data_IF_727454580665
#
_entry.id   IF_727454580665
#
_cell.length_a   1.000
_cell.length_b   1.000
_cell.length_c   1.000
_cell.angle_alpha   90.00
_cell.angle_beta   90.00
_cell.angle_gamma   90.00
#
_symmetry.space_group_name_H-M   'P 1'
#
loop_
_entity.id
_entity.type
_entity.pdbx_description
1 polymer ?
#
# COMPACT_ATOMS: atom_id res chain seq x y z
N UNK A 1 -6.75 80.52 -57.06
CA UNK A 1 -8.22 80.13 -57.01
C UNK A 1 -8.78 78.98 -57.27
N UNK A 2 -9.00 78.27 -56.06
CA UNK A 2 -9.25 76.88 -55.80
C UNK A 2 -9.37 76.48 -54.56
N UNK A 3 -10.86 76.14 -54.75
CA UNK A 3 -11.65 75.61 -53.57
C UNK A 3 -11.93 74.46 -52.80
N UNK A 4 -11.46 73.98 -52.20
CA UNK A 4 -11.37 72.96 -51.41
C UNK A 4 -12.66 72.26 -50.58
N UNK A 5 -13.23 71.16 -51.10
CA UNK A 5 -14.45 70.42 -50.06
C UNK A 5 -13.77 69.41 -49.31
N UNK A 6 -14.17 69.39 -48.38
CA UNK A 6 -14.30 68.87 -46.78
C UNK A 6 -14.35 68.01 -47.01
N UNK A 7 -14.84 66.38 -47.17
CA UNK A 7 -15.30 65.31 -47.35
C UNK A 7 -15.44 64.96 -45.74
N UNK A 8 -16.20 64.63 -44.93
CA UNK A 8 -16.25 64.09 -43.23
C UNK A 8 -16.90 62.47 -44.11
N UNK A 9 -15.59 61.97 -43.48
CA UNK A 9 -15.98 60.80 -43.24
C UNK A 9 -16.18 59.75 -42.04
N UNK A 10 -17.30 59.29 -41.84
CA UNK A 10 -18.14 58.54 -40.37
C UNK A 10 -17.53 57.57 -40.57
N UNK A 11 -16.58 57.36 -38.82
CA UNK A 11 -16.48 56.63 -38.12
C UNK A 11 -17.29 55.51 -37.75
N UNK A 12 -17.69 54.30 -37.84
CA UNK A 12 -18.87 54.01 -37.16
C UNK A 12 -17.35 53.04 -36.06
N UNK A 13 -17.63 53.04 -34.85
CA UNK A 13 -17.09 52.24 -33.68
C UNK A 13 -18.10 51.11 -33.09
N UNK A 14 -16.88 50.06 -33.70
CA UNK A 14 -16.81 48.52 -33.46
C UNK A 14 -17.05 48.41 -31.98
N UNK A 15 -18.24 48.52 -31.09
CA UNK A 15 -18.09 47.80 -29.74
C UNK A 15 -17.35 46.35 -30.30
N UNK A 16 -16.74 45.79 -29.11
CA UNK A 16 -16.33 44.29 -28.72
C UNK A 16 -17.21 43.65 -28.07
N UNK A 17 -18.13 42.32 -28.40
CA UNK A 17 -18.75 42.18 -27.34
C UNK A 17 -18.37 41.13 -26.63
N UNK A 18 -17.90 41.42 -25.44
CA UNK A 18 -17.79 40.76 -24.33
C UNK A 18 -18.37 39.10 -24.34
N UNK A 19 -17.89 38.37 -24.47
CA UNK A 19 -18.10 36.71 -24.38
C UNK A 19 -18.44 36.32 -23.14
N UNK A 20 -19.01 36.95 -21.98
CA UNK A 20 -18.30 35.75 -20.39
C UNK A 20 -18.66 34.82 -20.68
N UNK A 21 -17.68 33.78 -20.65
CA UNK A 21 -17.55 32.25 -20.74
C UNK A 21 -17.72 31.91 -18.93
N UNK A 22 -19.10 31.81 -18.95
CA UNK A 22 -19.37 31.03 -17.59
C UNK A 22 -18.40 29.81 -17.75
N UNK A 23 -17.54 29.99 -16.93
CA UNK A 23 -16.85 28.53 -16.58
C UNK A 23 -17.68 27.86 -15.25
N UNK A 24 -18.95 26.84 -16.03
CA UNK A 24 -19.30 26.05 -15.09
C UNK A 24 -18.51 25.86 -14.25
N UNK A 25 -17.76 25.96 -13.19
CA UNK A 25 -16.71 24.82 -11.91
C UNK A 25 -17.54 23.76 -11.74
N UNK A 26 -17.25 22.40 -12.23
CA UNK A 26 -17.55 21.07 -11.90
C UNK A 26 -17.47 21.10 -10.02
N UNK A 27 -18.14 21.29 -9.26
CA UNK A 27 -18.13 21.26 -7.84
C UNK A 27 -17.46 19.87 -7.74
N UNK A 28 -16.28 19.58 -7.45
CA UNK A 28 -15.57 18.20 -7.04
C UNK A 28 -16.68 17.78 -5.58
N UNK A 29 -17.90 16.57 -5.91
CA UNK A 29 -18.54 16.44 -4.29
C UNK A 29 -17.23 16.21 -3.52
N UNK A 30 -17.46 16.74 -2.17
CA UNK A 30 -16.74 16.66 -1.08
C UNK A 30 -16.50 15.32 -1.35
N UNK A 31 -14.94 14.83 -0.94
CA UNK A 31 -15.03 13.46 -0.52
C UNK A 31 -15.24 13.13 1.04
N UNK A 32 -15.72 12.06 0.89
CA UNK A 32 -16.50 11.51 2.19
C UNK A 32 -14.84 11.55 3.37
N UNK A 33 -15.68 12.33 4.18
CA UNK A 33 -14.89 12.41 5.33
C UNK A 33 -14.61 10.60 6.10
N UNK A 34 -13.44 10.25 6.32
CA UNK A 34 -12.69 8.87 6.95
C UNK A 34 -13.56 8.83 7.45
N UNK A 35 -14.82 7.23 7.67
CA UNK A 35 -14.66 6.82 8.86
C UNK A 35 -14.17 6.61 10.40
N UNK A 36 -12.67 6.95 10.22
CA UNK A 36 -11.69 6.74 11.26
C UNK A 36 -10.37 7.18 10.59
N UNK A 37 -9.89 7.90 11.77
CA UNK A 37 -7.99 8.51 11.42
C UNK A 37 -7.63 8.64 12.69
N UNK A 38 -5.89 8.59 12.46
CA UNK A 38 -5.40 8.05 13.91
C UNK A 38 -4.25 9.28 13.59
N UNK A 39 -3.56 9.70 13.50
CA UNK A 39 -1.57 10.13 14.03
C UNK A 39 -1.09 9.64 15.10
N UNK A 40 -1.85 8.96 15.83
CA UNK A 40 -1.24 8.57 16.84
C UNK A 40 -0.44 7.23 16.78
N UNK A 41 0.95 6.93 17.60
CA UNK A 41 1.97 5.86 16.99
C UNK A 41 2.00 4.28 16.99
N UNK A 42 0.54 4.19 17.91
CA UNK A 42 0.01 3.08 18.18
C UNK A 42 -1.81 3.37 17.62
N UNK A 43 -1.98 4.06 17.09
CA UNK A 43 -2.85 4.14 16.95
C UNK A 43 -4.04 3.04 15.85
N UNK A 44 -4.95 1.99 16.18
CA UNK A 44 -5.61 1.72 15.78
C UNK A 44 -6.89 1.22 15.57
N UNK A 45 -8.10 0.46 14.94
CA UNK A 45 -9.44 -0.01 15.00
C UNK A 45 -9.88 -0.98 14.32
N UNK A 46 -10.83 -1.40 14.87
CA UNK A 46 -11.96 -2.61 13.69
C UNK A 46 -12.58 -2.35 12.98
N UNK A 47 -12.62 -2.56 11.95
CA UNK A 47 -13.68 -2.09 11.05
C UNK A 47 -13.57 -3.74 9.94
N UNK A 48 -15.18 -3.68 9.60
CA UNK A 48 -15.19 -4.73 8.60
C UNK A 48 -14.81 -6.40 9.22
N UNK A 49 -14.49 -7.00 10.16
CA UNK A 49 -13.47 -8.01 10.40
C UNK A 49 -12.30 -7.74 10.05
N UNK A 50 -11.80 -6.52 10.56
CA UNK A 50 -10.04 -6.59 10.00
C UNK A 50 -9.93 -5.42 11.29
N UNK A 51 -8.51 -4.95 11.80
CA UNK A 51 -7.77 -4.61 12.68
C UNK A 51 -6.65 -3.40 11.57
N UNK A 52 -7.06 -2.33 11.62
CA UNK A 52 -6.13 -1.11 10.94
C UNK A 52 -5.18 -0.63 12.18
N UNK A 53 -4.04 -0.86 11.41
CA UNK A 53 -2.82 -0.13 12.56
C UNK A 53 -2.20 1.10 12.13
N UNK A 54 -1.82 2.23 13.04
CA UNK A 54 -0.46 3.16 12.08
C UNK A 54 0.64 2.20 12.28
N UNK A 55 1.10 1.91 13.31
CA UNK A 55 2.21 1.18 13.51
C UNK A 55 3.17 1.61 13.12
N UNK A 56 3.88 2.72 13.94
CA UNK A 56 4.99 3.40 13.81
C UNK A 56 6.26 2.88 14.64
N UNK A 57 7.36 1.84 14.27
CA UNK A 57 7.82 1.52 15.42
C UNK A 57 9.57 1.76 15.31
N UNK A 58 9.54 2.17 13.75
CA UNK A 58 11.00 2.37 13.86
C UNK A 58 11.61 3.74 14.16
N UNK A 59 12.88 3.85 14.70
CA UNK A 59 14.09 4.51 15.19
C UNK A 59 14.26 6.02 14.00
N UNK A 60 13.96 7.37 14.46
CA UNK A 60 14.10 8.12 13.71
C UNK A 60 12.83 8.43 13.16
N UNK A 61 11.80 7.95 13.28
CA UNK A 61 10.43 8.23 12.32
C UNK A 61 9.51 9.79 12.35
N UNK A 62 9.50 9.87 11.12
CA UNK A 62 8.27 11.06 10.94
C UNK A 62 6.97 10.87 11.61
N UNK A 63 6.61 12.20 11.06
CA UNK A 63 5.20 11.75 11.30
C UNK A 63 4.42 11.05 10.31
N UNK A 64 3.17 10.48 10.69
CA UNK A 64 2.45 9.66 9.91
C UNK A 64 1.05 9.38 10.46
N UNK A 65 0.20 9.48 9.51
CA UNK A 65 -1.43 9.21 9.93
C UNK A 65 -1.82 8.02 8.95
N UNK A 66 -2.42 7.29 9.59
CA UNK A 66 -3.53 6.95 8.49
C UNK A 66 -5.28 6.94 8.99
N UNK A 67 -5.81 6.54 7.89
CA UNK A 67 -7.48 6.74 7.35
C UNK A 67 -7.91 5.61 6.87
N UNK A 68 -9.17 5.81 7.38
CA UNK A 68 -9.87 4.55 6.76
C UNK A 68 -11.46 4.75 6.56
N UNK A 69 -11.99 4.29 5.37
CA UNK A 69 -13.11 4.09 5.04
C UNK A 69 -13.99 2.88 5.20
N UNK A 70 -13.31 1.90 5.57
CA UNK A 70 -13.72 0.45 5.83
C UNK A 70 -12.48 0.01 6.54
N UNK A 71 -12.67 -1.37 6.20
CA UNK A 71 -11.34 -2.24 7.07
C UNK A 71 -10.83 -2.98 5.40
N UNK A 72 -11.37 -2.39 4.48
CA UNK A 72 -10.76 -3.15 3.32
C UNK A 72 -10.46 -1.81 2.03
N UNK A 73 -10.86 -0.30 2.85
CA UNK A 73 -10.62 0.76 2.22
C UNK A 73 -9.92 1.74 2.71
N UNK A 74 -8.60 2.04 3.05
CA UNK A 74 -7.88 2.81 3.92
C UNK A 74 -6.50 3.17 3.08
N UNK A 75 -5.90 4.35 3.85
CA UNK A 75 -4.52 4.84 3.11
C UNK A 75 -3.83 5.36 4.83
N UNK A 76 -2.53 5.51 4.34
CA UNK A 76 -2.00 6.83 4.79
C UNK A 76 -0.88 7.68 4.39
N UNK A 77 -0.56 8.92 5.15
CA UNK A 77 -0.07 10.19 4.57
C UNK A 77 1.24 9.48 5.36
N UNK A 78 2.27 9.31 5.14
CA UNK A 78 3.60 9.70 5.96
C UNK A 78 4.90 10.33 5.21
N UNK A 79 5.79 11.24 6.53
CA UNK A 79 6.66 12.08 5.97
C UNK A 79 7.76 11.39 7.06
N UNK A 80 8.52 10.21 6.51
CA UNK A 80 9.63 10.05 6.85
C UNK A 80 11.23 10.00 6.82
N UNK A 81 11.72 10.82 7.70
CA UNK A 81 13.42 10.94 6.73
C UNK A 81 14.25 10.33 6.17
N UNK A 82 14.86 10.18 5.29
CA UNK A 82 15.66 9.07 4.71
C UNK A 82 17.10 9.15 5.25
N UNK A 83 16.71 8.21 6.50
CA UNK A 83 18.11 7.94 7.54
C UNK A 83 18.50 6.57 8.13
N UNK A 84 17.47 5.74 6.36
CA UNK A 84 18.17 4.06 6.79
C UNK A 84 17.16 4.06 7.51
N UNK A 85 16.59 2.59 8.04
CA UNK A 85 15.83 1.51 8.44
C UNK A 85 14.88 1.79 8.20
N UNK A 86 14.09 0.73 8.00
CA UNK A 86 12.06 0.89 8.09
C UNK A 86 11.90 2.10 9.77
N UNK A 87 10.64 2.63 9.02
CA UNK A 87 10.44 3.64 10.07
C UNK A 87 9.03 3.05 10.90
N UNK A 88 7.76 2.06 9.80
CA UNK A 88 6.71 1.58 9.92
C UNK A 88 6.63 0.63 9.19
N UNK A 89 5.09 0.40 9.82
CA UNK A 89 4.32 -0.89 8.71
C UNK A 89 2.79 -0.51 8.79
N UNK A 90 2.34 0.51 8.70
CA UNK A 90 0.70 0.57 8.97
C UNK A 90 0.01 -0.78 8.16
N UNK A 91 -0.94 -1.25 8.70
CA UNK A 91 -1.75 -2.14 7.97
C UNK A 91 -2.35 -2.56 8.13
N UNK A 92 -3.30 -3.77 7.68
CA UNK A 92 -4.81 -3.98 8.27
C UNK A 92 -4.95 -5.52 8.22
N UNK A 93 -5.49 -6.08 9.44
CA UNK A 93 -4.83 -7.49 10.11
C UNK A 93 -6.25 -8.41 9.38
N UNK A 94 -6.09 -9.42 9.11
CA UNK A 94 -7.21 -10.15 9.51
C UNK A 94 -6.47 -11.57 9.86
N UNK A 95 -7.54 -11.88 11.33
CA UNK A 95 -7.15 -13.03 11.61
C UNK A 95 -8.01 -13.91 10.77
N UNK A 96 -7.15 -15.68 11.20
CA UNK A 96 -7.27 -16.71 10.93
C UNK A 96 -7.38 -17.78 11.23
N UNK A 97 -6.37 -18.07 12.66
CA UNK A 97 -6.62 -18.60 13.21
C UNK A 97 -6.69 -20.45 13.02
N UNK A 98 -6.14 -20.69 11.92
CA UNK A 98 -6.41 -21.97 11.50
C UNK A 98 -4.26 -22.65 11.43
N UNK A 99 -4.65 -24.15 11.35
CA UNK A 99 -3.57 -24.67 11.05
C UNK A 99 -3.36 -24.86 9.39
N UNK A 100 -2.11 -24.50 9.26
CA UNK A 100 -1.95 -24.76 7.45
C UNK A 100 -2.69 -26.15 6.90
N UNK A 101 -2.57 -27.30 7.67
CA UNK A 101 -3.04 -28.66 6.98
C UNK A 101 -4.72 -28.69 7.08
N UNK A 102 -5.14 -27.52 8.04
CA UNK A 102 -6.75 -27.47 7.42
C UNK A 102 -7.44 -26.57 6.65
N UNK A 103 -6.39 -25.71 6.38
CA UNK A 103 -6.96 -24.90 5.05
C UNK A 103 -6.91 -25.43 3.87
N UNK A 104 -7.98 -25.49 3.18
CA UNK A 104 -8.39 -25.95 1.99
C UNK A 104 -8.09 -24.68 1.09
N UNK A 105 -8.67 -23.21 1.14
CA UNK A 105 -7.89 -22.09 0.76
C UNK A 105 -7.57 -21.14 1.44
N UNK A 106 -6.70 -20.15 1.12
CA UNK A 106 -6.23 -18.82 1.71
C UNK A 106 -5.76 -17.91 0.83
N UNK A 107 -6.65 -16.76 0.43
CA UNK A 107 -6.58 -16.30 -0.75
C UNK A 107 -6.67 -14.65 -0.28
N UNK A 108 -5.73 -13.85 -0.97
CA UNK A 108 -5.96 -12.68 -1.17
C UNK A 108 -6.42 -11.79 -2.54
N UNK A 109 -7.40 -10.81 -2.41
CA UNK A 109 -7.09 -9.63 -3.69
C UNK A 109 -6.75 -8.26 -3.18
N UNK A 110 -5.94 -7.47 -3.69
CA UNK A 110 -5.43 -6.10 -3.29
C UNK A 110 -5.35 -5.28 -4.43
N UNK A 111 -5.77 -3.80 -4.23
CA UNK A 111 -6.12 -2.84 -5.42
C UNK A 111 -5.02 -1.69 -4.63
N UNK A 112 -4.20 -1.60 -4.61
CA UNK A 112 -3.41 -0.31 -4.39
C UNK A 112 -2.82 0.92 -5.44
N UNK A 113 -2.94 2.01 -4.80
CA UNK A 113 -2.25 3.19 -5.56
C UNK A 113 -1.26 4.07 -4.25
N UNK A 114 0.15 3.66 -4.91
CA UNK A 114 1.56 3.95 -4.42
C UNK A 114 2.36 4.76 -4.89
N UNK A 115 2.82 5.79 -3.66
CA UNK A 115 3.79 6.80 -4.82
C UNK A 115 5.07 6.10 -5.63
N UNK A 116 5.20 6.76 -6.72
CA UNK A 116 6.69 6.54 -7.24
C UNK A 116 8.40 6.51 -6.84
N UNK A 117 7.68 7.53 -6.10
CA UNK A 117 9.29 7.64 -5.64
C UNK A 117 9.63 7.18 -3.64
N UNK A 118 10.01 7.56 -2.92
CA UNK A 118 10.51 7.09 -1.41
C UNK A 118 11.18 5.59 -1.41
N UNK A 119 11.29 5.20 -0.08
CA UNK A 119 11.88 3.64 -0.06
C UNK A 119 10.77 2.95 0.95
N UNK A 120 10.19 2.19 -0.03
CA UNK A 120 9.21 0.75 0.52
C UNK A 120 8.96 -0.22 0.14
N UNK A 121 8.74 -0.60 0.74
CA UNK A 121 7.40 -1.62 0.30
C UNK A 121 6.03 -2.41 0.30
N UNK A 122 4.94 -2.85 -0.47
CA UNK A 122 4.07 -3.05 -0.08
C UNK A 122 3.72 -4.69 -0.05
N UNK A 123 3.59 -5.17 0.70
CA UNK A 123 3.55 -6.60 1.85
C UNK A 123 2.37 -7.12 2.26
N UNK A 124 2.66 -8.29 2.13
CA UNK A 124 1.34 -8.94 3.22
C UNK A 124 2.52 -9.29 4.23
N UNK A 125 2.24 -9.93 5.47
CA UNK A 125 3.14 -9.90 6.57
C UNK A 125 2.35 -11.27 7.38
N UNK A 126 2.34 -12.15 7.43
CA UNK A 126 1.71 -13.45 7.65
C UNK A 126 2.39 -14.01 8.48
N UNK A 127 1.91 -14.12 9.94
CA UNK A 127 2.50 -14.62 11.10
C UNK A 127 1.53 -16.02 11.58
N UNK A 128 2.37 -17.20 11.97
CA UNK A 128 2.33 -17.96 13.35
C UNK A 128 1.51 -17.40 14.02
N UNK A 129 0.56 -18.08 14.97
CA UNK A 129 -0.28 -17.70 16.30
C UNK A 129 1.57 -17.46 17.49
N UNK A 130 2.48 -18.06 17.02
CA UNK A 130 3.42 -18.30 18.27
C UNK A 130 4.32 -17.23 18.07
N UNK A 131 4.40 -16.18 16.72
CA UNK A 131 5.57 -15.38 16.18
C UNK A 131 6.59 -15.60 15.68
N UNK A 132 6.84 -16.85 15.73
CA UNK A 132 8.16 -17.39 15.41
C UNK A 132 8.70 -17.08 13.71
N UNK A 133 7.82 -17.47 13.23
CA UNK A 133 7.60 -17.70 12.06
C UNK A 133 6.88 -16.08 11.10
N UNK A 134 7.56 -15.42 10.39
CA UNK A 134 7.21 -14.34 9.71
C UNK A 134 7.22 -14.80 8.05
N UNK A 135 5.77 -14.26 7.09
CA UNK A 135 6.21 -14.80 5.95
C UNK A 135 5.47 -14.14 5.44
N UNK A 136 6.49 -12.76 4.25
CA UNK A 136 6.51 -11.56 3.77
C UNK A 136 6.60 -11.86 2.29
N UNK A 137 5.04 -11.26 1.51
CA UNK A 137 4.76 -11.30 0.37
C UNK A 137 5.19 -10.00 -0.24
N UNK A 138 6.14 -9.79 -0.76
CA UNK A 138 6.12 -7.78 -1.37
C UNK A 138 5.59 -8.13 -3.27
N UNK A 139 4.85 -7.24 -3.10
CA UNK A 139 3.45 -7.29 -4.14
C UNK A 139 4.62 -6.35 -4.80
N UNK A 140 4.93 -5.08 -4.34
CA UNK A 140 5.45 -3.74 -5.01
C UNK A 140 6.86 -3.86 -4.02
N UNK A 141 8.09 -2.81 -4.61
CA UNK A 141 8.48 -2.19 -3.87
C UNK A 141 9.01 -0.95 -4.94
N UNK A 142 9.97 0.19 -4.01
CA UNK A 142 10.23 1.40 -4.29
C UNK A 142 11.17 1.93 -3.81
N UNK A 143 12.19 2.18 -4.31
CA UNK A 143 13.48 2.76 -3.62
C UNK A 143 14.33 1.48 -3.16
N UNK A 144 15.32 2.25 -1.98
CA UNK A 144 16.50 1.18 -1.79
C UNK A 144 16.19 0.76 -0.81
N UNK A 145 15.25 -0.57 -0.82
CA UNK A 145 14.76 -1.64 0.24
C UNK A 145 14.94 -3.03 -0.07
N UNK A 146 15.36 -3.52 0.53
CA UNK A 146 15.81 -5.33 0.41
C UNK A 146 15.25 -5.98 1.66
N UNK A 147 14.96 -7.27 1.27
CA UNK A 147 14.86 -8.33 2.23
C UNK A 147 15.43 -8.82 3.16
N UNK A 148 15.66 -9.09 4.47
CA UNK A 148 16.57 -9.96 5.64
C UNK A 148 17.03 -11.28 4.88
N UNK A 149 18.35 -11.11 5.10
CA UNK A 149 18.87 -12.73 4.95
C UNK A 149 19.42 -13.04 3.48
N UNK A 150 19.52 -13.78 2.66
CA UNK A 150 20.32 -14.42 1.90
C UNK A 150 19.07 -15.29 0.46
N UNK A 151 19.19 -14.92 -0.62
CA UNK A 151 18.55 -15.58 -1.67
C UNK A 151 18.38 -17.43 -1.40
N UNK A 152 17.10 -17.66 -1.75
CA UNK A 152 17.11 -19.03 -1.61
C UNK A 152 16.43 -19.26 -3.03
N UNK A 153 17.14 -18.44 -4.26
CA UNK A 153 16.59 -18.73 -5.66
C UNK A 153 14.93 -18.10 -5.87
N UNK A 154 14.42 -18.65 -7.58
CA UNK A 154 13.15 -18.14 -7.71
C UNK A 154 12.35 -19.45 -8.02
N UNK A 155 11.24 -18.99 -7.47
CA UNK A 155 9.67 -20.24 -7.59
C UNK A 155 8.79 -19.22 -7.68
N UNK A 156 7.67 -20.01 -8.71
CA UNK A 156 6.53 -19.89 -9.45
C UNK A 156 5.14 -20.23 -8.41
N UNK A 157 4.49 -19.74 -7.73
CA UNK A 157 3.78 -19.89 -6.51
C UNK A 157 2.64 -18.88 -6.42
N UNK A 158 1.41 -19.14 -6.68
CA UNK A 158 0.22 -18.40 -6.00
C UNK A 158 -0.15 -17.15 -7.27
N UNK A 159 0.26 -17.65 -8.14
CA UNK A 159 -0.30 -16.70 -9.45
C UNK A 159 0.98 -15.77 -9.65
N UNK A 160 2.22 -15.90 -8.88
CA UNK A 160 3.33 -14.90 -9.12
C UNK A 160 4.48 -15.75 -9.36
N UNK A 161 5.38 -14.93 -9.50
CA UNK A 161 6.99 -15.26 -9.38
C UNK A 161 7.75 -14.68 -8.58
N UNK A 162 8.19 -15.15 -7.27
CA UNK A 162 8.99 -14.68 -6.37
C UNK A 162 10.62 -15.42 -6.48
N UNK A 163 11.26 -14.27 -6.01
CA UNK A 163 12.82 -14.25 -5.46
C UNK A 163 12.83 -14.51 -4.07
N UNK A 164 12.62 -15.82 -3.35
CA UNK A 164 12.82 -15.64 -2.42
C UNK A 164 14.19 -15.65 -1.61
N UNK A 165 13.74 -15.17 -0.08
CA UNK A 165 14.77 -15.20 0.91
C UNK A 165 14.63 -15.72 2.09
N UNK A 166 15.64 -16.10 2.67
CA UNK A 166 15.58 -16.53 4.20
C UNK A 166 16.24 -15.66 5.12
N UNK A 167 15.96 -15.45 6.36
CA UNK A 167 16.90 -14.41 7.26
C UNK A 167 15.78 -14.94 8.80
N UNK A 168 16.91 -14.24 9.89
CA UNK A 168 16.46 -13.98 11.18
C UNK A 168 16.53 -12.79 11.88
N UNK A 169 15.95 -12.14 12.35
CA UNK A 169 15.83 -10.83 12.83
C UNK A 169 16.16 -10.68 14.22
N UNK A 170 16.80 -12.11 15.04
CA UNK A 170 16.90 -12.12 16.22
C UNK A 170 15.56 -12.24 16.84
N UNK A 171 14.82 -12.38 17.04
CA UNK A 171 13.23 -12.60 17.06
C UNK A 171 12.58 -13.89 16.61
N UNK A 172 12.37 -13.69 15.16
CA UNK A 172 11.73 -15.07 14.40
C UNK A 172 12.30 -14.94 13.22
N UNK A 173 12.22 -16.24 12.33
CA UNK A 173 12.75 -16.74 11.20
C UNK A 173 11.60 -15.93 10.08
N UNK A 174 12.31 -15.23 8.99
CA UNK A 174 12.00 -14.26 7.94
C UNK A 174 12.07 -15.16 6.55
N UNK A 175 10.66 -15.30 6.00
CA UNK A 175 10.68 -15.83 4.93
C UNK A 175 10.41 -14.62 3.75
N UNK A 176 10.77 -14.20 2.96
CA UNK A 176 10.29 -12.69 2.17
C UNK A 176 10.22 -13.48 0.57
N UNK A 177 9.05 -13.18 0.25
CA UNK A 177 9.09 -13.58 -1.23
C UNK A 177 8.79 -12.50 -2.24
N UNK A 178 10.23 -12.12 -3.07
CA UNK A 178 10.17 -10.54 -3.86
C UNK A 178 9.37 -11.13 -5.07
N UNK A 179 7.86 -10.14 -4.86
CA UNK A 179 7.72 -10.51 -6.52
C UNK A 179 8.48 -9.78 -8.23
N UNK A 180 8.85 -10.79 -8.90
CA UNK A 180 9.83 -10.50 -9.95
C UNK A 180 9.26 -9.00 -10.85
N UNK A 181 8.00 -8.90 -10.80
CA UNK A 181 7.52 -7.11 -11.38
C UNK A 181 6.56 -7.03 -10.12
N UNK A 182 6.83 -5.39 -9.69
CA UNK A 182 6.07 -4.35 -9.04
C UNK A 182 4.52 -4.67 -9.70
N UNK A 183 3.66 -4.73 -8.86
CA UNK A 183 2.08 -4.98 -9.00
C UNK A 183 0.88 -3.91 -8.19
N UNK A 184 0.37 -3.46 -8.70
CA UNK A 184 -0.56 -2.51 -8.04
C UNK A 184 -1.95 -3.14 -7.65
N UNK A 185 -2.03 -4.40 -8.46
CA UNK A 185 -3.64 -4.89 -8.30
C UNK A 185 -3.42 -6.44 -8.37
N UNK A 186 -4.26 -7.43 -7.57
CA UNK A 186 -4.08 -8.90 -7.87
C UNK A 186 -4.40 -9.43 -6.76
N UNK A 187 -4.67 -11.14 -7.50
CA UNK A 187 -4.86 -12.22 -6.29
C UNK A 187 -3.32 -12.80 -6.50
N UNK A 188 -3.41 -12.92 -4.71
CA UNK A 188 -2.29 -13.86 -4.44
C UNK A 188 -3.21 -15.39 -3.81
N UNK A 189 -2.78 -15.53 -4.02
CA UNK A 189 -3.04 -17.23 -3.43
C UNK A 189 -1.94 -17.85 -2.57
N UNK A 190 -2.16 -17.36 -1.47
CA UNK A 190 -1.38 -17.90 -0.25
C UNK A 190 -1.09 -18.90 0.49
N UNK A 191 -2.12 -19.99 -0.01
CA UNK A 191 -2.41 -21.44 0.64
C UNK A 191 -1.19 -22.00 -0.14
N UNK A 192 -0.80 -22.33 -1.45
CA UNK A 192 0.60 -22.97 -2.24
C UNK A 192 2.00 -22.28 -1.41
N UNK A 193 1.84 -21.24 -0.94
CA UNK A 193 2.99 -20.54 -1.02
C UNK A 193 3.60 -21.22 0.63
N UNK A 194 2.62 -20.91 1.83
CA UNK A 194 3.05 -22.03 3.20
C UNK A 194 3.16 -23.44 3.10
N UNK A 195 2.37 -24.06 2.20
CA UNK A 195 2.20 -25.67 1.54
C UNK A 195 3.90 -25.69 1.70
N UNK A 196 4.64 -24.61 -0.04
CA UNK A 196 6.11 -24.81 -0.42
C UNK A 196 6.75 -24.79 0.69
N UNK A 197 7.10 -23.63 1.72
CA UNK A 197 7.53 -23.72 2.69
C UNK A 197 7.43 -25.03 3.99
N UNK A 198 6.46 -25.05 4.36
CA UNK A 198 6.40 -26.71 5.15
C UNK A 198 6.70 -27.93 4.16
N UNK A 199 6.43 -27.62 2.82
CA UNK A 199 5.94 -29.86 2.72
C UNK A 199 7.54 -29.79 1.53
N UNK A 200 7.82 -28.90 0.96
CA UNK A 200 9.29 -28.42 0.00
C UNK A 200 10.20 -27.78 1.05
N UNK A 201 10.68 -26.94 1.29
CA UNK A 201 11.54 -26.36 2.12
C UNK A 201 11.81 -26.95 3.57
N UNK A 202 10.83 -27.17 4.46
CA UNK A 202 11.22 -28.29 5.71
C UNK A 202 11.13 -27.16 6.74
N UNK A 203 10.85 -25.83 6.06
CA UNK A 203 11.49 -24.43 7.02
C UNK A 203 10.87 -24.07 8.23
N UNK A 204 9.59 -24.91 8.13
CA UNK A 204 8.38 -24.52 9.45
C UNK A 204 7.45 -25.98 9.29
N UNK A 205 6.94 -26.70 10.01
CA UNK A 205 6.03 -27.47 10.56
C UNK A 205 3.98 -27.00 10.13
N UNK A 206 3.64 -28.23 10.57
CA UNK A 206 2.73 -27.98 10.83
C UNK A 206 1.90 -26.92 11.75
N UNK A 207 2.73 -25.23 11.12
CA UNK A 207 2.22 -23.88 12.26
C UNK A 207 0.71 -23.72 12.14
N UNK A 208 0.38 -22.89 13.21
CA UNK A 208 -1.26 -22.32 13.25
C UNK A 208 -1.00 -20.73 12.72
N UNK A 209 -1.55 -20.62 11.41
CA UNK A 209 -1.31 -19.12 10.79
C UNK A 209 -2.18 -18.43 11.73
N UNK A 210 -2.00 -17.39 12.38
CA UNK A 210 -2.43 -16.35 13.45
C UNK A 210 -3.39 -15.35 12.69
N UNK A 211 -2.54 -14.69 11.74
CA UNK A 211 -3.17 -13.56 10.92
C UNK A 211 -2.30 -13.53 9.50
N UNK A 212 -2.93 -12.42 8.64
CA UNK A 212 -2.64 -12.43 7.61
C UNK A 212 -2.76 -10.56 7.16
N UNK A 213 -1.22 -9.74 7.32
CA UNK A 213 -1.12 -8.55 7.39
C UNK A 213 -1.21 -7.81 6.14
N UNK A 214 -1.83 -6.48 5.58
CA UNK A 214 -1.21 -6.24 4.35
C UNK A 214 -1.19 -4.47 4.58
N UNK A 215 -0.33 -4.32 4.00
CA UNK A 215 0.39 -2.89 4.07
C UNK A 215 1.77 -2.50 3.85
N UNK A 216 1.95 -0.72 3.81
CA UNK A 216 3.83 -0.12 3.54
C UNK A 216 4.62 -0.23 4.52
N UNK A 217 5.69 -1.34 4.22
CA UNK A 217 6.67 -1.19 5.31
C UNK A 217 7.32 0.36 4.39
N UNK A 218 7.42 1.13 5.30
CA UNK A 218 8.36 2.35 4.66
C UNK A 218 9.63 2.82 5.29
N UNK A 219 10.50 2.95 4.57
CA UNK A 219 11.94 3.13 5.24
C UNK A 219 12.27 4.50 5.21
N UNK A 220 11.36 5.51 4.08
CA UNK A 220 11.13 6.79 3.36
C UNK A 220 10.49 6.96 2.72
N UNK A 221 9.61 7.92 3.24
CA UNK A 221 8.75 8.53 2.74
C UNK A 221 8.84 10.51 2.90
N UNK A 222 9.96 10.86 2.27
CA UNK A 222 10.64 12.22 2.53
C UNK A 222 9.82 13.35 1.91
N UNK A 223 9.40 14.06 2.35
CA UNK A 223 8.30 15.19 1.60
C UNK A 223 6.55 15.18 1.75
N UNK A 224 6.66 14.15 2.49
CA UNK A 224 5.05 14.08 2.81
C UNK A 224 4.50 13.05 0.96
N UNK A 225 4.28 11.55 1.61
CA UNK A 225 3.92 10.61 0.47
C UNK A 225 2.77 9.70 1.28
N UNK A 226 1.74 9.88 -0.03
CA UNK A 226 0.25 8.70 0.35
C UNK A 226 0.37 7.58 -0.50
N UNK A 227 -0.17 6.76 0.50
CA UNK A 227 -0.19 5.34 0.19
C UNK A 227 -1.93 4.88 0.04
N UNK A 228 -2.37 3.74 -1.24
CA UNK A 228 -3.90 3.70 -0.64
C UNK A 228 -4.05 2.26 -1.11
N UNK A 229 -4.64 2.09 -0.50
CA UNK A 229 -5.49 0.62 -0.64
C UNK A 229 -6.84 0.73 -1.00
N UNK A 230 -6.89 0.16 -1.91
CA UNK A 230 -8.28 0.88 -2.82
C UNK A 230 -9.24 -0.41 -2.44
N UNK A 231 -8.56 -1.32 -2.13
CA UNK A 231 -9.44 -2.73 -1.89
C UNK A 231 -8.93 -3.83 -1.31
N UNK A 232 -8.85 -4.31 -0.32
CA UNK A 232 -8.41 -5.92 0.08
C UNK A 232 -9.62 -6.79 0.56
N UNK A 233 -9.04 -7.65 -0.10
CA UNK A 233 -9.83 -8.98 0.73
C UNK A 233 -8.84 -10.34 1.09
N UNK A 234 -8.85 -11.05 2.47
CA UNK A 234 -8.59 -12.04 2.77
C UNK A 234 -9.70 -13.46 3.17
N UNK A 235 -9.43 -14.22 2.51
CA UNK A 235 -10.26 -15.64 2.82
C UNK A 235 -9.99 -16.48 3.01
N UNK A 236 -10.54 -17.13 3.50
CA UNK A 236 -9.88 -18.78 4.42
C UNK A 236 -10.88 -20.11 4.48
N UNK A 237 -10.54 -20.53 4.12
CA UNK A 237 -11.65 -21.87 4.32
C UNK A 237 -10.80 -23.49 4.75
#
# INVERSE_FOLDING_TARGET
>A
MATSTLGRVAQALLAPALALGATVGLASAPASAAVWNSCDQWGNTSLNGYTLYNNIWGSGAGSQCVWANSGTNWGVWANHPNTGGIKSYPNAKKVVNKPITSLTSLTSNYNVTVPSSGAYNTSYDIWDTGYKYEVMLWVNKTGAVGPLGTSQGTVTLGGATWTVYKGNNGSNEVFSFIRSSNSGSGTVNILPILKWIKDTKGWFGNVTIGDVQFGYEITSSSGGLNFTTNNLTVSSS
#
